data_IF_131529331489
#
_entry.id   IF_131529331489
#
_cell.length_a   1.000
_cell.length_b   1.000
_cell.length_c   1.000
_cell.angle_alpha   90.00
_cell.angle_beta   90.00
_cell.angle_gamma   90.00
#
_symmetry.space_group_name_H-M   'P 1'
#
loop_
_entity.id
_entity.type
_entity.pdbx_description
1 polymer ?
#
# COMPACT_ATOMS: atom_id res chain seq x y z
N UNK A 1 6.92 4.80 -39.92
CA UNK A 1 6.03 5.26 -39.74
C UNK A 1 5.27 4.74 -39.53
N UNK A 2 4.51 4.88 -37.87
CA UNK A 2 3.04 5.11 -37.11
C UNK A 2 2.94 2.97 -37.04
N UNK A 3 3.44 2.66 -35.92
CA UNK A 3 2.33 2.05 -35.94
C UNK A 3 1.44 2.22 -34.73
N UNK A 4 0.39 1.56 -34.78
CA UNK A 4 -0.90 2.29 -33.76
C UNK A 4 -1.02 0.82 -32.55
N UNK A 5 -0.59 1.73 -31.18
CA UNK A 5 -1.12 1.17 -30.50
C UNK A 5 -2.03 1.42 -30.02
N UNK A 6 -3.11 0.61 -30.03
CA UNK A 6 -4.49 0.72 -29.01
C UNK A 6 -4.86 -0.38 -28.14
N UNK A 7 -5.04 -0.25 -26.95
CA UNK A 7 -6.04 -1.45 -26.35
C UNK A 7 -6.10 -1.87 -25.40
N UNK A 8 -4.63 -2.39 -24.98
CA UNK A 8 -5.19 -3.05 -23.26
C UNK A 8 -5.11 -2.18 -21.88
N UNK A 9 -6.32 -1.68 -21.24
CA UNK A 9 -6.60 -0.85 -20.57
C UNK A 9 -7.39 -1.80 -19.44
N UNK A 10 -7.49 -3.15 -19.52
CA UNK A 10 -8.48 -3.66 -18.87
C UNK A 10 -8.17 -4.87 -17.95
N UNK A 11 -7.48 -4.32 -16.45
CA UNK A 11 -7.39 -5.35 -15.17
C UNK A 11 -7.35 -4.55 -14.07
N UNK A 12 -7.57 -3.27 -14.02
CA UNK A 12 -8.05 -2.86 -12.83
C UNK A 12 -9.61 -2.90 -11.95
N UNK A 13 -10.48 -3.56 -12.87
CA UNK A 13 -11.68 -3.07 -12.86
C UNK A 13 -12.80 -4.50 -11.69
N UNK A 14 -11.88 -4.93 -10.23
CA UNK A 14 -12.79 -5.01 -9.61
C UNK A 14 -13.01 -4.18 -8.20
N UNK A 15 -12.31 -2.88 -7.82
CA UNK A 15 -12.30 -1.88 -6.93
C UNK A 15 -12.67 -0.41 -8.16
N UNK A 16 -13.10 -0.36 -8.94
CA UNK A 16 -13.40 1.44 -9.84
C UNK A 16 -14.67 1.36 -8.93
N UNK A 17 -14.81 3.11 -8.13
CA UNK A 17 -15.77 3.38 -7.45
C UNK A 17 -16.07 3.71 -8.66
N UNK A 18 -17.31 4.34 -8.93
CA UNK A 18 -18.50 5.47 -9.55
C UNK A 18 -17.39 6.70 -8.81
N UNK A 19 -16.53 7.92 -10.07
CA UNK A 19 -16.28 8.73 -9.78
C UNK A 19 -16.48 9.72 -8.03
N UNK A 20 -15.70 9.16 -7.07
CA UNK A 20 -15.20 9.66 -5.83
C UNK A 20 -13.98 11.38 -6.58
N UNK A 21 -14.97 12.24 -6.53
CA UNK A 21 -14.13 13.84 -6.82
C UNK A 21 -14.19 13.76 -5.49
N UNK A 22 -12.76 14.39 -4.76
CA UNK A 22 -13.29 15.55 -3.76
C UNK A 22 -13.87 16.08 -3.95
N UNK A 23 -14.89 16.66 -2.78
CA UNK A 23 -15.28 18.27 -2.84
C UNK A 23 -13.90 19.18 -2.53
N UNK A 24 -13.17 19.99 -3.53
CA UNK A 24 -12.14 21.03 -3.62
C UNK A 24 -11.13 20.89 -2.60
N UNK A 25 -11.53 19.83 -1.18
CA UNK A 25 -10.18 20.05 -0.69
C UNK A 25 -9.68 18.66 -0.72
N UNK A 26 -8.36 19.14 -0.80
CA UNK A 26 -7.38 18.54 -1.61
C UNK A 26 -6.01 18.45 -0.59
N UNK A 27 -6.04 19.19 0.74
CA UNK A 27 -5.00 19.29 1.47
C UNK A 27 -4.75 17.98 2.60
N UNK A 28 -5.79 17.07 3.24
CA UNK A 28 -5.40 16.07 3.38
C UNK A 28 -4.66 14.61 2.62
N UNK A 29 -5.18 14.67 1.68
CA UNK A 29 -5.03 13.94 0.38
C UNK A 29 -3.41 14.05 0.35
N UNK A 30 -3.20 15.42 0.18
CA UNK A 30 -1.90 15.97 -0.42
C UNK A 30 -0.68 15.80 0.95
N UNK A 31 -1.20 15.95 1.85
CA UNK A 31 -0.13 15.88 3.17
C UNK A 31 0.22 14.10 3.40
N UNK A 32 -0.90 13.33 2.92
CA UNK A 32 -1.25 11.88 3.40
C UNK A 32 0.10 10.98 1.80
N UNK A 33 0.53 12.01 1.16
CA UNK A 33 1.28 12.07 -0.06
C UNK A 33 2.33 12.39 0.24
N UNK A 34 2.56 13.13 0.80
CA UNK A 34 4.33 14.00 1.44
C UNK A 34 4.52 12.85 2.68
N UNK A 35 3.33 12.52 3.36
CA UNK A 35 3.68 11.50 4.35
C UNK A 35 4.43 10.04 3.38
N UNK A 36 3.77 9.35 2.92
CA UNK A 36 4.34 8.58 2.08
C UNK A 36 5.77 9.09 1.03
N UNK A 37 5.84 9.95 0.48
CA UNK A 37 7.18 10.20 -0.14
C UNK A 37 8.30 10.53 0.83
N UNK A 38 8.35 11.62 2.10
CA UNK A 38 8.76 11.02 3.03
C UNK A 38 9.58 10.21 3.35
N UNK A 39 8.40 8.98 3.85
CA UNK A 39 9.23 7.76 4.56
C UNK A 39 9.48 6.90 3.47
N UNK A 40 9.82 6.93 1.99
CA UNK A 40 10.18 6.35 0.98
C UNK A 40 11.92 6.68 1.53
N UNK A 41 12.93 5.50 1.21
CA UNK A 41 14.29 5.98 1.49
C UNK A 41 14.60 6.72 0.51
N UNK A 42 15.10 7.98 0.84
CA UNK A 42 15.88 8.82 0.27
C UNK A 42 17.00 8.91 -1.34
N UNK A 43 16.84 7.36 -1.45
CA UNK A 43 18.04 6.42 -2.45
C UNK A 43 17.58 6.52 -3.72
N UNK A 44 17.11 8.10 -4.66
CA UNK A 44 17.10 8.22 -6.08
C UNK A 44 16.40 7.14 -6.54
N UNK A 45 15.82 6.08 -6.02
CA UNK A 45 15.23 5.00 -6.70
C UNK A 45 13.27 4.98 -6.31
N UNK A 46 12.47 4.15 -6.86
CA UNK A 46 11.33 4.62 -6.86
C UNK A 46 10.52 3.97 -5.90
N UNK A 47 9.89 4.97 -5.00
CA UNK A 47 8.98 5.29 -4.02
C UNK A 47 8.83 3.63 -3.33
N UNK A 48 8.98 2.85 -2.17
CA UNK A 48 8.62 1.73 -2.03
C UNK A 48 7.61 1.47 -2.09
N UNK A 49 7.38 -0.13 -2.31
CA UNK A 49 5.68 -0.38 -2.93
C UNK A 49 5.03 -0.10 -1.43
N UNK A 50 3.95 0.02 -1.43
CA UNK A 50 3.08 0.22 -0.07
C UNK A 50 2.79 -1.06 0.15
N UNK A 51 2.82 -1.85 1.24
CA UNK A 51 2.43 -2.89 1.75
C UNK A 51 1.11 -2.78 1.76
N UNK A 52 0.60 -4.86 1.01
CA UNK A 52 -0.72 -4.91 0.60
C UNK A 52 -1.58 -5.17 1.76
N UNK A 53 -2.39 -4.27 1.84
CA UNK A 53 -3.46 -4.44 2.75
C UNK A 53 -4.81 -5.23 3.09
N UNK A 54 -5.21 -6.41 4.03
CA UNK A 54 -6.57 -6.56 3.58
C UNK A 54 -7.62 -5.86 4.36
N UNK A 55 -8.58 -5.89 3.27
CA UNK A 55 -10.11 -5.10 3.85
C UNK A 55 -10.92 -6.03 3.70
N UNK A 56 -12.28 -5.73 4.61
CA UNK A 56 -13.38 -6.50 4.58
C UNK A 56 -14.25 -6.30 3.00
N UNK A 57 -15.15 -6.65 2.47
CA UNK A 57 -16.02 -6.38 1.61
C UNK A 57 -16.75 -5.49 1.77
N UNK A 58 -17.39 -4.65 0.58
CA UNK A 58 -17.81 -3.85 0.96
C UNK A 58 -19.22 -3.86 1.68
N UNK A 59 -20.38 -4.78 1.72
CA UNK A 59 -21.38 -4.63 3.32
C UNK A 59 -20.74 -4.79 3.79
N UNK A 60 -19.92 -5.65 4.68
CA UNK A 60 -19.38 -5.57 6.13
C UNK A 60 -18.94 -4.08 6.43
N UNK A 61 -17.78 -3.47 5.69
CA UNK A 61 -17.48 -2.17 5.57
C UNK A 61 -18.67 -0.81 6.05
N UNK A 62 -19.70 -1.05 5.35
CA UNK A 62 -20.98 -0.44 4.91
C UNK A 62 -21.57 -0.45 6.67
N UNK A 63 -21.78 -1.74 6.93
CA UNK A 63 -22.08 -2.17 8.23
C UNK A 63 -21.32 -1.49 9.11
N UNK A 64 -20.02 -1.66 9.37
CA UNK A 64 -19.42 -0.92 10.55
C UNK A 64 -19.53 0.91 10.09
N UNK A 65 -19.40 1.18 8.65
CA UNK A 65 -19.58 3.18 8.61
C UNK A 65 -21.06 3.44 9.14
N UNK A 66 -22.33 2.85 9.17
CA UNK A 66 -23.05 2.77 9.35
C UNK A 66 -23.29 2.82 10.93
N UNK A 67 -22.61 2.48 11.92
CA UNK A 67 -22.18 1.97 13.45
C UNK A 67 -21.15 3.44 14.08
N UNK A 68 -21.27 4.95 12.86
CA UNK A 68 -20.76 6.02 13.34
C UNK A 68 -21.45 7.02 14.06
N UNK A 69 -20.83 6.95 14.84
CA UNK A 69 -21.35 8.12 16.07
C UNK A 69 -21.38 9.54 14.64
N UNK A 70 -20.52 9.33 14.62
CA UNK A 70 -20.33 11.32 13.88
C UNK A 70 -21.26 11.16 12.59
N UNK A 71 -21.48 10.41 11.99
CA UNK A 71 -22.08 9.87 10.68
C UNK A 71 -23.32 10.21 11.03
N UNK A 72 -24.05 9.34 11.96
CA UNK A 72 -25.88 9.78 12.80
C UNK A 72 -25.62 10.95 13.00
N UNK A 73 -24.72 11.63 13.85
CA UNK A 73 -24.91 13.04 14.29
C UNK A 73 -25.36 14.13 13.27
N UNK A 74 -24.57 13.81 12.00
CA UNK A 74 -24.66 14.61 10.67
C UNK A 74 -25.83 14.80 9.96
N UNK A 75 -26.39 12.87 9.81
CA UNK A 75 -27.63 12.23 9.30
C UNK A 75 -29.00 13.02 10.40
N UNK A 76 -28.81 13.17 11.73
CA UNK A 76 -29.58 14.00 12.29
C UNK A 76 -29.85 15.23 11.96
N UNK A 77 -28.46 16.32 12.05
CA UNK A 77 -28.28 17.64 11.65
C UNK A 77 -29.35 17.83 10.18
N UNK A 78 -28.80 16.95 9.22
CA UNK A 78 -29.75 17.11 7.90
C UNK A 78 -31.00 17.12 8.03
N UNK A 79 -31.35 15.85 8.43
CA UNK A 79 -33.14 15.66 8.86
C UNK A 79 -33.39 17.25 9.30
N UNK A 80 -32.84 17.44 10.34
CA UNK A 80 -33.45 18.75 10.88
C UNK A 80 -33.53 19.99 9.91
N UNK A 81 -32.37 20.04 9.05
CA UNK A 81 -31.76 21.43 8.44
C UNK A 81 -33.29 20.86 7.21
N UNK A 82 -33.65 19.66 6.72
CA UNK A 82 -34.26 19.69 5.72
C UNK A 82 -36.12 20.33 5.94
N UNK A 83 -36.12 19.53 7.26
CA UNK A 83 -37.34 20.29 8.25
C UNK A 83 -37.74 21.66 8.56
N UNK A 84 -36.95 22.33 8.61
CA UNK A 84 -36.52 23.63 8.85
C UNK A 84 -36.26 24.92 7.32
N UNK A 85 -37.14 25.98 7.72
CA UNK A 85 -37.00 27.11 7.03
C UNK A 85 -35.96 27.87 7.37
N UNK A 86 -35.13 27.48 8.41
CA UNK A 86 -33.88 28.40 9.30
C UNK A 86 -32.85 28.56 8.88
N UNK A 87 -32.50 28.75 8.13
CA UNK A 87 -30.78 29.01 7.72
C UNK A 87 -29.90 28.68 8.93
N UNK A 88 -28.75 27.98 8.67
CA UNK A 88 -27.92 27.48 10.20
C UNK A 88 -26.27 28.60 10.25
N UNK A 89 -25.80 28.20 10.61
CA UNK A 89 -24.31 29.54 10.48
C UNK A 89 -23.97 29.71 8.95
N UNK A 90 -23.28 30.89 8.49
CA UNK A 90 -22.75 31.17 7.33
C UNK A 90 -21.43 29.94 7.12
N UNK A 91 -21.18 29.57 6.52
CA UNK A 91 -20.13 28.03 6.06
C UNK A 91 -18.69 29.28 6.81
N UNK A 92 -18.34 30.12 6.63
CA UNK A 92 -17.18 31.22 7.14
C UNK A 92 -17.43 31.25 8.78
N UNK A 93 -18.43 31.23 9.08
CA UNK A 93 -18.21 31.02 10.86
C UNK A 93 -18.46 29.90 11.02
N UNK A 94 -19.19 28.74 10.54
CA UNK A 94 -19.31 27.19 11.17
C UNK A 94 -18.25 26.76 11.47
N UNK A 95 -18.66 25.98 12.93
CA UNK A 95 -17.78 25.40 13.84
C UNK A 95 -18.35 24.07 14.75
N UNK A 96 -17.73 23.33 14.99
CA UNK A 96 -18.48 22.18 15.64
C UNK A 96 -18.57 21.03 14.11
N UNK A 97 -20.06 20.53 14.43
CA UNK A 97 -20.90 19.83 13.83
C UNK A 97 -21.09 20.48 12.38
N UNK A 98 -21.22 21.93 12.61
CA UNK A 98 -21.73 22.18 11.03
C UNK A 98 -20.70 22.60 10.19
N UNK A 99 -19.51 22.94 10.49
CA UNK A 99 -18.11 22.92 10.16
C UNK A 99 -18.10 21.15 8.85
N UNK A 100 -17.70 20.57 10.17
CA UNK A 100 -18.49 19.22 9.59
C UNK A 100 -19.24 18.91 8.53
N UNK A 101 -20.27 19.21 8.71
CA UNK A 101 -21.23 18.90 7.96
C UNK A 101 -20.81 19.81 6.66
N UNK A 102 -20.64 20.73 6.09
CA UNK A 102 -20.16 21.57 4.69
C UNK A 102 -18.49 21.00 4.59
N UNK A 103 -17.81 20.74 5.12
CA UNK A 103 -16.58 19.89 4.71
C UNK A 103 -16.63 18.49 4.23
N UNK A 104 -17.26 17.80 4.85
CA UNK A 104 -17.87 16.61 4.54
C UNK A 104 -18.72 16.32 3.20
N UNK A 105 -19.55 17.82 2.98
CA UNK A 105 -20.74 17.72 1.84
C UNK A 105 -22.04 17.31 2.38
N UNK A 106 -22.90 16.55 3.50
CA UNK A 106 -23.40 16.80 4.28
C UNK A 106 -24.88 17.45 4.06
N UNK A 107 -23.58 18.72 3.81
CA UNK A 107 -24.62 20.18 4.05
C UNK A 107 -23.60 20.87 2.87
N UNK A 108 -24.45 21.37 1.89
CA UNK A 108 -24.27 22.44 0.88
C UNK A 108 -24.96 23.72 0.93
N UNK A 109 -24.78 24.86 0.16
CA UNK A 109 -25.04 26.31 -0.03
C UNK A 109 -25.63 26.29 -1.26
N UNK A 110 -26.77 26.54 -1.38
CA UNK A 110 -27.67 26.79 -2.84
C UNK A 110 -28.15 28.15 -2.52
N UNK A 111 -28.07 28.88 -3.82
CA UNK A 111 -28.61 30.30 -3.91
C UNK A 111 -30.08 29.95 -4.77
N UNK A 112 -31.07 30.50 -4.05
CA UNK A 112 -32.41 30.33 -4.30
C UNK A 112 -32.62 31.63 -5.43
N UNK A 113 -33.71 31.26 -5.76
CA UNK A 113 -34.19 32.12 -7.37
C UNK A 113 -34.34 33.85 -6.08
N UNK A 114 -34.75 33.90 -5.15
CA UNK A 114 -34.66 35.26 -4.68
C UNK A 114 -33.35 35.54 -4.50
N UNK A 115 -32.45 35.15 -4.67
CA UNK A 115 -30.93 35.91 -4.56
C UNK A 115 -30.22 35.24 -3.39
N UNK A 116 -30.99 34.60 -2.43
CA UNK A 116 -31.08 34.56 -1.05
C UNK A 116 -30.28 32.98 -1.01
N UNK A 117 -29.32 32.66 -0.12
CA UNK A 117 -28.36 31.51 0.16
C UNK A 117 -29.34 30.82 1.50
N UNK A 118 -29.74 29.40 0.83
CA UNK A 118 -29.82 28.50 1.90
C UNK A 118 -29.11 27.40 1.84
N UNK A 119 -29.68 26.65 3.39
CA UNK A 119 -28.53 25.21 3.33
C UNK A 119 -29.80 24.41 2.83
N UNK A 120 -28.74 23.22 2.27
CA UNK A 120 -29.13 21.93 1.40
C UNK A 120 -28.67 20.88 1.86
N UNK A 121 -29.36 19.55 2.73
CA UNK A 121 -28.97 18.52 3.02
C UNK A 121 -28.91 17.73 2.00
N UNK A 122 -27.65 17.03 1.52
CA UNK A 122 -27.19 16.20 0.25
C UNK A 122 -28.54 14.74 0.82
N UNK A 123 -28.71 14.40 -0.79
CA UNK A 123 -29.43 13.21 -0.56
C UNK A 123 -27.86 12.02 -0.09
N UNK A 124 -28.14 11.51 0.93
CA UNK A 124 -27.62 10.72 1.78
C UNK A 124 -27.04 8.94 1.00
N UNK A 125 -28.52 8.69 0.52
CA UNK A 125 -28.72 7.24 0.06
C UNK A 125 -28.46 6.05 0.80
N UNK A 126 -29.15 4.88 0.64
CA UNK A 126 -29.16 3.66 1.56
C UNK A 126 -28.32 2.92 0.93
N UNK A 127 -27.77 2.49 -0.49
CA UNK A 127 -26.61 2.07 -0.62
C UNK A 127 -25.46 1.95 0.11
N UNK A 128 -24.85 0.62 0.15
CA UNK A 128 -23.73 0.49 1.04
C UNK A 128 -22.40 1.41 0.17
N UNK A 129 -22.55 1.96 -1.32
CA UNK A 129 -21.40 2.59 -1.18
C UNK A 129 -21.88 4.07 -1.30
N UNK A 130 -22.89 4.45 -1.17
CA UNK A 130 -23.16 5.83 -0.77
C UNK A 130 -23.19 6.02 0.55
N UNK A 131 -23.62 4.87 1.89
CA UNK A 131 -23.02 5.26 3.41
C UNK A 131 -21.32 5.25 3.09
N UNK A 132 -20.58 4.60 2.37
CA UNK A 132 -19.34 4.29 2.78
C UNK A 132 -18.59 5.51 1.76
N UNK A 133 -19.45 6.21 0.65
CA UNK A 133 -18.78 7.63 0.41
C UNK A 133 -19.21 8.75 1.44
N UNK A 134 -20.44 8.68 2.25
CA UNK A 134 -20.71 10.11 3.24
C UNK A 134 -19.66 9.64 4.46
N UNK A 135 -19.17 8.27 4.54
CA UNK A 135 -18.32 7.74 5.75
C UNK A 135 -16.96 8.74 5.60
N UNK A 136 -16.50 8.63 3.93
CA UNK A 136 -15.05 9.04 3.88
C UNK A 136 -15.03 10.01 3.61
N UNK A 137 -15.71 10.88 3.38
CA UNK A 137 -16.34 12.62 2.75
C UNK A 137 -15.90 12.76 4.86
N UNK A 138 -17.00 12.51 5.84
CA UNK A 138 -16.62 12.93 6.98
C UNK A 138 -15.34 12.68 7.82
N UNK A 139 -14.75 11.31 7.49
CA UNK A 139 -13.37 11.38 7.53
C UNK A 139 -12.44 11.96 7.18
N UNK A 140 -12.25 12.49 5.84
CA UNK A 140 -11.46 13.36 5.25
C UNK A 140 -11.81 14.75 5.70
N UNK A 141 -12.73 14.92 6.19
CA UNK A 141 -13.21 16.62 7.21
C UNK A 141 -12.68 16.48 8.45
N UNK A 142 -12.52 15.51 9.06
CA UNK A 142 -11.75 15.44 10.10
C UNK A 142 -10.48 15.36 10.36
N UNK A 143 -9.57 14.89 9.44
CA UNK A 143 -8.43 14.53 8.71
C UNK A 143 -8.14 16.13 8.52
N UNK A 144 -8.93 17.31 7.91
CA UNK A 144 -8.69 18.50 7.78
C UNK A 144 -8.97 19.51 8.72
N UNK A 145 -8.92 18.70 9.75
CA UNK A 145 -9.14 19.59 10.83
C UNK A 145 -10.74 20.30 10.85
N UNK A 146 -11.44 19.98 10.14
CA UNK A 146 -12.75 20.75 10.07
C UNK A 146 -13.36 21.59 10.95
N UNK A 147 -13.71 21.06 12.30
CA UNK A 147 -14.02 21.35 13.41
C UNK A 147 -13.21 22.16 14.22
N UNK A 148 -12.12 22.46 14.01
CA UNK A 148 -10.89 23.41 14.94
C UNK A 148 -10.79 24.96 14.38
N UNK A 149 -11.27 25.70 15.19
CA UNK A 149 -11.33 26.86 15.04
C UNK A 149 -10.02 27.74 13.99
N UNK A 150 -10.31 28.52 13.34
CA UNK A 150 -9.21 29.23 12.73
C UNK A 150 -8.03 30.07 13.20
N UNK A 151 -8.10 30.19 14.32
CA UNK A 151 -7.40 31.10 14.68
C UNK A 151 -6.14 30.23 15.56
N UNK A 152 -6.17 29.17 15.26
CA UNK A 152 -4.73 28.39 14.85
C UNK A 152 -3.79 28.90 13.52
N UNK A 153 -3.43 30.10 13.82
CA UNK A 153 -3.34 30.99 12.45
C UNK A 153 -2.62 30.47 11.45
N UNK A 154 -2.81 29.53 10.63
CA UNK A 154 -1.86 28.95 9.35
C UNK A 154 -0.95 27.53 10.10
N UNK A 155 0.02 27.97 9.86
CA UNK A 155 1.15 27.45 10.76
C UNK A 155 0.72 26.18 11.31
N UNK A 156 0.69 26.34 12.44
CA UNK A 156 -0.35 25.40 13.52
C UNK A 156 -1.13 24.65 13.45
N UNK A 157 -1.79 24.70 12.04
CA UNK A 157 -3.15 24.05 11.46
C UNK A 157 -2.02 22.83 10.69
N UNK A 158 -1.38 23.70 9.67
CA UNK A 158 -1.14 23.09 8.66
C UNK A 158 0.09 22.04 9.06
N UNK A 159 0.45 22.35 10.59
CA UNK A 159 1.60 21.24 11.16
C UNK A 159 0.57 20.03 11.76
N UNK A 160 -0.27 20.47 12.20
CA UNK A 160 -1.49 19.27 13.06
C UNK A 160 -1.55 18.33 11.93
N UNK A 161 -2.16 18.79 10.67
CA UNK A 161 -2.27 18.10 10.01
C UNK A 161 -1.18 16.95 9.15
N UNK A 162 -0.06 17.91 8.97
CA UNK A 162 1.29 17.15 8.62
C UNK A 162 1.26 15.91 9.63
N UNK A 163 1.39 16.21 10.96
CA UNK A 163 1.70 15.31 12.15
C UNK A 163 0.60 14.35 12.04
N UNK A 164 -1.23 14.03 11.75
CA UNK A 164 -1.89 13.83 11.66
C UNK A 164 -1.91 12.82 10.35
N UNK A 165 -1.12 13.26 9.28
CA UNK A 165 -1.49 12.22 8.07
C UNK A 165 -0.02 11.84 8.52
N UNK A 166 1.40 11.89 8.62
CA UNK A 166 1.94 10.82 9.11
C UNK A 166 1.55 9.79 10.26
N UNK A 167 0.70 10.26 11.17
CA UNK A 167 0.49 9.41 12.00
C UNK A 167 -0.68 8.37 11.47
N UNK A 168 -1.29 8.94 10.63
CA UNK A 168 -2.36 7.92 9.69
C UNK A 168 -1.80 6.74 9.14
N UNK A 169 -0.40 7.32 8.08
CA UNK A 169 0.32 6.61 7.21
C UNK A 169 0.99 5.90 8.01
N UNK A 170 1.52 5.65 9.33
CA UNK A 170 2.72 5.45 10.48
C UNK A 170 1.35 3.99 10.28
N UNK A 171 0.19 4.50 10.56
CA UNK A 171 -0.82 3.35 11.39
C UNK A 171 -1.21 2.44 9.98
N UNK A 172 -1.44 2.82 8.67
CA UNK A 172 -1.73 1.87 7.80
C UNK A 172 -0.27 1.34 7.56
N UNK A 173 0.54 1.22 7.72
CA UNK A 173 2.04 0.19 7.08
C UNK A 173 2.03 -0.43 8.28
N UNK A 174 2.01 -0.13 9.63
CA UNK A 174 2.23 -0.61 10.68
C UNK A 174 1.14 -1.76 10.87
N UNK A 175 2.07 -2.80 11.64
CA UNK A 175 0.56 -4.20 12.07
C UNK A 175 0.85 -4.06 13.93
N UNK A 176 1.26 -3.37 14.23
CA UNK A 176 0.75 -3.07 15.92
C UNK A 176 0.12 -1.70 16.12
N UNK A 177 -0.07 -1.78 17.27
CA UNK A 177 -0.95 -0.02 17.59
C UNK A 177 0.08 0.86 17.73
N UNK A 178 -0.42 1.68 17.94
CA UNK A 178 1.04 2.94 18.06
C UNK A 178 0.32 3.30 19.62
N UNK A 179 1.50 4.12 20.53
CA UNK A 179 0.82 4.69 21.30
C UNK A 179 1.07 6.08 20.93
N UNK A 180 0.04 6.67 21.76
CA UNK A 180 -0.62 7.55 20.85
C UNK A 180 0.52 9.08 21.77
N UNK A 181 0.75 9.26 22.79
CA UNK A 181 1.21 10.91 23.52
C UNK A 181 2.36 10.48 22.77
N UNK A 182 3.79 9.15 23.24
CA UNK A 182 4.78 9.55 22.71
C UNK A 182 5.22 9.88 21.10
N UNK A 183 4.21 9.03 20.17
CA UNK A 183 4.67 9.26 18.81
C UNK A 183 3.44 10.78 18.25
N UNK A 184 2.76 11.19 18.54
CA UNK A 184 2.59 12.44 18.56
C UNK A 184 3.48 13.67 18.83
N UNK A 185 3.87 13.50 19.93
CA UNK A 185 4.89 14.21 20.49
C UNK A 185 6.16 14.20 19.68
N UNK A 186 6.43 12.95 19.31
CA UNK A 186 7.59 12.52 18.27
C UNK A 186 7.43 13.57 16.81
N UNK A 187 6.40 13.01 16.41
CA UNK A 187 5.96 13.51 14.86
C UNK A 187 5.96 14.71 14.85
N UNK A 188 5.36 15.85 16.19
CA UNK A 188 5.26 17.15 15.94
C UNK A 188 6.48 18.28 16.07
N UNK A 189 7.56 17.45 16.95
CA UNK A 189 9.20 18.10 16.80
C UNK A 189 9.64 17.44 15.19
N UNK A 190 9.61 15.77 14.35
CA UNK A 190 10.21 16.23 13.52
C UNK A 190 9.15 16.76 12.03
N UNK A 191 8.15 17.28 12.02
CA UNK A 191 7.41 18.03 11.31
C UNK A 191 7.63 19.62 11.38
N UNK A 192 7.72 19.51 12.92
CA UNK A 192 8.45 21.48 13.10
C UNK A 192 9.85 21.50 12.59
N UNK A 193 10.90 20.88 12.76
CA UNK A 193 12.11 21.01 12.22
C UNK A 193 12.64 20.86 10.94
N UNK A 194 11.96 19.79 10.16
CA UNK A 194 11.70 19.75 8.86
C UNK A 194 11.04 21.23 8.06
N UNK A 195 9.69 22.08 8.99
CA UNK A 195 9.48 22.96 8.04
C UNK A 195 10.46 24.22 8.57
N UNK A 196 9.67 25.45 7.73
CA UNK A 196 10.89 26.61 7.93
C UNK A 196 10.03 27.50 9.17
N UNK A 197 9.15 26.89 10.38
CA UNK A 197 8.92 27.55 11.17
C UNK A 197 10.14 27.68 12.13
N UNK A 198 10.13 29.11 12.58
CA UNK A 198 11.98 29.70 13.69
C UNK A 198 11.35 28.78 14.53
N UNK A 199 12.38 28.34 15.47
CA UNK A 199 12.81 27.40 16.35
C UNK A 199 11.84 28.45 17.78
N UNK A 200 12.05 29.46 18.20
CA UNK A 200 11.59 30.09 18.82
C UNK A 200 9.70 30.06 19.19
N UNK A 201 9.15 29.29 18.30
CA UNK A 201 8.04 29.34 18.00
C UNK A 201 7.56 27.82 18.21
N UNK A 202 8.28 27.31 18.36
CA UNK A 202 8.11 25.73 18.24
C UNK A 202 7.44 25.04 19.69
N UNK A 203 8.08 25.49 20.95
CA UNK A 203 7.49 25.17 21.71
C UNK A 203 5.55 25.61 21.95
N UNK A 204 5.29 27.20 21.47
CA UNK A 204 4.04 27.06 21.37
C UNK A 204 3.26 26.72 20.53
N UNK A 205 3.72 26.33 19.55
CA UNK A 205 2.68 25.54 18.59
C UNK A 205 3.18 24.40 18.26
N UNK A 206 3.86 23.54 19.08
CA UNK A 206 3.57 21.84 19.18
C UNK A 206 2.45 21.85 20.45
N UNK A 207 2.16 22.58 21.50
CA UNK A 207 1.14 22.42 22.38
C UNK A 207 -0.05 22.79 21.69
N UNK A 208 -0.34 23.49 20.67
CA UNK A 208 -1.31 23.28 20.05
C UNK A 208 -1.82 22.48 19.12
N UNK A 209 -0.32 22.27 18.01
CA UNK A 209 -0.56 20.77 17.40
C UNK A 209 -0.79 19.86 18.08
N UNK A 210 -0.26 19.28 19.17
CA UNK A 210 -0.43 18.26 20.27
C UNK A 210 -1.81 18.15 20.20
N UNK A 211 -2.74 19.52 21.14
CA UNK A 211 -3.69 19.60 21.54
C UNK A 211 -5.05 19.01 20.10
N UNK A 212 -4.66 19.85 18.96
CA UNK A 212 -5.30 19.71 17.27
C UNK A 212 -5.67 18.07 17.16
N UNK A 213 -4.49 17.62 16.95
CA UNK A 213 -4.40 15.82 16.65
C UNK A 213 -4.81 15.25 17.93
N UNK A 214 -4.59 15.81 19.04
CA UNK A 214 -5.70 14.09 20.00
C UNK A 214 -6.94 14.40 19.78
N UNK A 215 -7.67 15.97 19.25
CA UNK A 215 -8.69 16.38 19.39
C UNK A 215 -9.33 15.62 17.89
N UNK A 216 -8.82 15.72 17.01
CA UNK A 216 -8.93 15.28 16.04
C UNK A 216 -9.00 13.35 16.00
N UNK A 217 -8.08 12.78 16.84
CA UNK A 217 -8.13 11.13 16.88
C UNK A 217 -9.21 10.62 18.18
N UNK A 218 -9.65 11.58 18.79
CA UNK A 218 -11.03 11.02 19.47
C UNK A 218 -12.16 11.46 18.41
N UNK A 219 -11.94 12.35 17.86
CA UNK A 219 -13.34 11.86 16.54
C UNK A 219 -12.88 11.50 15.88
N UNK A 220 -11.76 11.02 15.11
CA UNK A 220 -11.51 9.44 13.96
C UNK A 220 -12.26 8.30 14.77
N UNK A 221 -11.72 8.22 16.40
CA UNK A 221 -12.66 7.65 17.28
C UNK A 221 -14.22 7.20 17.64
N UNK A 222 -14.71 8.17 17.30
CA UNK A 222 -15.81 8.61 17.02
C UNK A 222 -16.63 7.64 15.95
N UNK A 223 -15.68 8.45 14.90
CA UNK A 223 -16.10 7.89 13.30
C UNK A 223 -15.82 6.50 13.72
N UNK A 224 -15.25 5.88 13.90
CA UNK A 224 -14.97 4.39 13.90
C UNK A 224 -13.65 4.25 13.01
N UNK A 225 -13.05 5.25 13.01
CA UNK A 225 -11.71 5.20 11.75
C UNK A 225 -10.75 4.52 12.62
N UNK A 226 -10.49 4.64 14.00
CA UNK A 226 -9.80 4.21 14.90
C UNK A 226 -10.10 3.78 16.02
N UNK A 227 -9.46 2.84 16.59
CA UNK A 227 -9.67 2.24 17.81
C UNK A 227 -8.66 2.76 18.51
N UNK A 228 -9.61 3.44 19.83
CA UNK A 228 -8.70 3.81 21.50
C UNK A 228 -8.56 2.62 22.25
N UNK A 229 -7.19 2.48 22.57
CA UNK A 229 -7.06 0.94 23.76
C UNK A 229 -7.51 1.62 24.79
N UNK A 230 -7.38 0.70 25.63
CA UNK A 230 -7.03 1.02 27.37
C UNK A 230 -5.54 1.80 26.71
N UNK A 231 -5.08 2.30 27.66
CA UNK A 231 -3.69 2.38 28.24
C UNK A 231 -2.98 3.80 26.50
N UNK A 232 -3.78 4.56 25.93
CA UNK A 232 -3.67 5.07 24.97
C UNK A 232 -2.89 4.74 24.19
N UNK A 233 -3.26 3.85 23.61
CA UNK A 233 -2.76 2.97 22.09
C UNK A 233 -4.27 2.96 21.42
N UNK A 234 -3.32 3.50 20.00
CA UNK A 234 -4.61 3.16 19.09
C UNK A 234 -4.16 2.40 18.05
N UNK A 235 -5.26 2.17 17.20
CA UNK A 235 -5.11 1.04 15.24
C UNK A 235 -5.47 1.15 14.21
N UNK A 236 -5.73 1.09 13.08
CA UNK A 236 -6.85 1.51 12.47
C UNK A 236 -7.80 1.09 12.45
N UNK A 237 -8.98 0.84 12.52
CA UNK A 237 -10.15 -0.12 12.21
C UNK A 237 -10.36 -0.44 10.66
N UNK A 238 -10.99 -1.49 10.27
CA UNK A 238 -10.97 -2.02 9.17
C UNK A 238 -11.61 -0.63 8.16
N UNK A 239 -12.52 0.08 8.17
CA UNK A 239 -12.92 1.32 7.99
C UNK A 239 -11.97 2.62 8.16
N UNK A 240 -11.29 2.67 8.66
CA UNK A 240 -9.86 3.51 8.68
C UNK A 240 -9.23 3.31 7.32
N UNK A 241 -8.81 1.83 7.52
CA UNK A 241 -7.92 0.89 7.00
C UNK A 241 -8.27 1.43 5.33
N UNK A 242 -9.56 1.34 5.25
CA UNK A 242 -9.89 0.96 3.97
C UNK A 242 -10.26 3.06 3.72
N UNK A 243 -10.28 3.60 4.68
CA UNK A 243 -9.92 5.39 4.11
C UNK A 243 -8.93 5.94 3.76
N UNK A 244 -7.86 5.78 4.41
CA UNK A 244 -6.29 5.43 4.35
C UNK A 244 -5.81 5.11 2.63
N UNK A 245 -6.32 4.00 2.43
CA UNK A 245 -6.38 3.48 1.16
C UNK A 245 -6.53 3.93 -0.34
N UNK A 246 -8.36 4.75 0.03
CA UNK A 246 -8.96 4.87 -0.64
C UNK A 246 -8.24 6.93 -1.41
N UNK A 247 -7.58 7.87 0.08
CA UNK A 247 -7.20 8.21 -0.09
C UNK A 247 -5.52 8.22 -0.66
N UNK A 248 -4.69 7.42 -0.54
CA UNK A 248 -3.77 7.27 -1.25
C UNK A 248 -4.27 6.69 -2.72
N UNK A 249 -4.83 6.10 -2.76
CA UNK A 249 -4.76 5.54 -4.16
C UNK A 249 -5.75 6.69 -5.42
N UNK A 250 -6.64 7.08 -4.53
CA UNK A 250 -7.50 8.98 -5.11
C UNK A 250 -5.96 10.03 -5.33
N UNK A 251 -4.87 9.91 -4.66
CA UNK A 251 -3.87 10.85 -4.94
C UNK A 251 -2.90 10.06 -5.65
N UNK A 252 -2.88 9.03 -6.61
CA UNK A 252 -2.01 8.23 -7.62
C UNK A 252 -0.97 7.43 -6.87
N UNK A 253 -1.02 6.86 -5.67
CA UNK A 253 -0.21 6.29 -5.04
C UNK A 253 -0.91 4.68 -4.78
N UNK A 254 -0.32 4.03 -5.64
CA UNK A 254 -0.33 2.56 -6.03
C UNK A 254 -0.62 2.28 -4.27
N UNK A 255 -2.09 2.06 -3.68
CA UNK A 255 -1.92 1.07 -2.31
C UNK A 255 -2.40 0.21 -2.32
N UNK A 256 -2.14 -0.53 -2.66
CA UNK A 256 -2.63 -2.60 -2.85
C UNK A 256 -3.54 -2.90 -1.95
N UNK A 257 -4.46 -3.76 -2.75
CA UNK A 257 -5.32 -4.65 -1.86
C UNK A 257 -5.36 -6.40 -1.86
N UNK A 258 -5.74 -6.74 -0.46
CA UNK A 258 -4.84 -8.06 -0.80
C UNK A 258 -6.00 -8.95 -1.76
N UNK A 259 -5.87 -9.75 -2.38
CA UNK A 259 -7.18 -10.22 -3.52
C UNK A 259 -7.40 -9.02 -4.70
N UNK A 260 -6.74 -8.13 -4.45
CA UNK A 260 -6.57 -7.05 -6.04
C UNK A 260 -6.55 -7.89 -6.92
N UNK A 261 -6.12 -8.67 -7.11
CA UNK A 261 -5.41 -9.75 -8.43
C UNK A 261 -5.63 -10.88 -8.63
N UNK A 262 -7.05 -11.12 -7.90
CA UNK A 262 -7.97 -12.25 -8.01
C UNK A 262 -7.76 -12.74 -9.61
N UNK A 263 -8.50 -10.87 -10.21
CA UNK A 263 -8.67 -11.68 -11.75
C UNK A 263 -7.45 -11.18 -12.65
N UNK A 264 -6.29 -10.65 -12.22
CA UNK A 264 -5.28 -9.84 -13.17
C UNK A 264 -4.83 -11.21 -13.57
N UNK A 265 -4.18 -11.16 -14.70
CA UNK A 265 -3.28 -12.00 -15.51
C UNK A 265 -2.10 -12.96 -14.85
N UNK A 266 -1.59 -13.56 -15.10
CA UNK A 266 -0.40 -14.49 -14.38
C UNK A 266 0.27 -13.46 -14.24
N UNK A 267 1.31 -12.75 -15.49
CA UNK A 267 2.23 -11.68 -15.27
C UNK A 267 1.89 -10.34 -14.30
N UNK A 268 0.69 -9.83 -14.35
CA UNK A 268 0.58 -8.96 -13.50
C UNK A 268 0.67 -9.14 -11.80
N UNK A 269 -0.12 -10.16 -11.78
CA UNK A 269 0.32 -11.41 -10.38
C UNK A 269 1.37 -11.37 -10.11
N UNK A 270 2.77 -11.88 -10.67
CA UNK A 270 3.97 -12.04 -10.73
C UNK A 270 4.50 -10.98 -10.48
N UNK A 271 4.31 -9.99 -10.90
CA UNK A 271 5.46 -8.74 -10.78
C UNK A 271 4.61 -8.11 -9.53
N UNK A 272 3.16 -8.11 -9.54
CA UNK A 272 3.17 -7.65 -7.74
C UNK A 272 3.59 -8.31 -6.36
N UNK A 273 3.15 -9.15 -6.56
CA UNK A 273 3.83 -10.53 -5.48
C UNK A 273 5.50 -10.40 -5.31
N UNK A 274 5.89 -10.42 -6.52
CA UNK A 274 7.48 -10.22 -6.28
C UNK A 274 7.89 -8.70 -5.74
N UNK A 275 7.41 -8.27 -4.99
CA UNK A 275 7.45 -7.05 -4.26
C UNK A 275 6.91 -7.38 -3.01
N UNK A 276 6.12 -8.24 -2.91
CA UNK A 276 5.13 -8.59 -1.22
C UNK A 276 6.53 -9.26 -0.59
N UNK A 277 5.87 -9.16 0.73
CA UNK A 277 6.08 -10.10 1.96
C UNK A 277 5.83 -11.80 1.55
N UNK A 278 6.12 -12.55 2.07
CA UNK A 278 5.99 -14.27 1.53
C UNK A 278 4.49 -14.32 1.94
N UNK A 279 3.98 -14.29 3.09
CA UNK A 279 2.67 -14.15 3.73
C UNK A 279 1.56 -13.64 3.25
N UNK A 280 1.81 -12.05 1.93
CA UNK A 280 0.97 -11.71 1.55
C UNK A 280 0.91 -11.88 0.18
N UNK A 281 1.81 -12.55 -0.19
CA UNK A 281 2.21 -13.69 -1.49
C UNK A 281 1.30 -14.73 -1.45
N UNK A 282 1.23 -14.98 -0.33
CA UNK A 282 0.61 -16.41 -0.72
C UNK A 282 -1.16 -16.18 -0.23
N UNK A 283 -1.41 -15.11 0.35
CA UNK A 283 -2.70 -14.47 0.09
C UNK A 283 -2.99 -14.21 -1.04
N UNK A 284 -2.33 -13.74 -1.61
CA UNK A 284 -3.32 -12.92 -2.83
C UNK A 284 -2.90 -13.74 -4.00
N UNK A 285 -1.97 -14.92 -3.93
CA UNK A 285 -2.12 -16.21 -4.94
C UNK A 285 -3.35 -16.99 -4.44
N UNK A 286 -3.82 -17.35 -3.32
CA UNK A 286 -4.77 -17.94 -3.08
C UNK A 286 -6.58 -17.09 -3.54
N UNK A 287 -5.92 -16.07 -3.19
CA UNK A 287 -7.01 -15.45 -4.22
C UNK A 287 -7.54 -15.40 -5.54
N UNK A 288 -6.26 -15.53 -6.30
CA UNK A 288 -5.92 -15.50 -7.80
C UNK A 288 -6.37 -17.08 -7.91
N UNK A 289 -6.03 -18.13 -7.39
CA UNK A 289 -6.07 -19.60 -7.48
C UNK A 289 -7.61 -20.02 -7.41
N UNK A 290 -8.27 -19.28 -6.85
CA UNK A 290 -9.39 -19.61 -5.60
C UNK A 290 -10.35 -19.82 -7.36
N UNK A 291 -10.08 -19.27 -8.79
CA UNK A 291 -11.08 -19.06 -10.19
C UNK A 291 -10.14 -20.45 -10.69
N UNK A 292 -9.37 -20.80 -10.35
CA UNK A 292 -8.66 -21.52 -11.62
C UNK A 292 -8.33 -23.09 -10.99
N UNK A 293 -8.10 -24.03 -11.83
CA UNK A 293 -7.45 -25.39 -11.42
C UNK A 293 -6.36 -25.35 -11.07
N UNK A 294 -5.22 -25.74 -10.47
CA UNK A 294 -3.76 -25.49 -10.36
C UNK A 294 -3.09 -26.34 -11.25
N UNK A 295 -4.08 -27.10 -12.34
CA UNK A 295 -3.20 -27.57 -13.58
C UNK A 295 -2.64 -26.21 -14.43
N UNK A 296 -3.90 -25.86 -14.87
CA UNK A 296 -3.62 -23.82 -15.78
C UNK A 296 -3.47 -22.88 -14.76
N UNK A 297 -3.11 -23.21 -13.44
CA UNK A 297 -2.46 -21.74 -12.74
C UNK A 297 -1.45 -21.93 -12.91
N UNK A 298 -0.24 -23.78 -12.55
CA UNK A 298 0.74 -23.66 -13.37
C UNK A 298 1.52 -23.46 -14.21
N UNK A 299 0.49 -23.83 -15.60
CA UNK A 299 0.93 -23.74 -16.97
C UNK A 299 0.81 -22.15 -17.51
N UNK A 300 0.15 -21.29 -16.59
CA UNK A 300 0.03 -20.24 -16.97
C UNK A 300 0.65 -19.02 -16.66
N UNK A 301 1.68 -19.74 -14.98
CA UNK A 301 2.57 -19.08 -14.13
C UNK A 301 4.38 -19.44 -14.80
N UNK A 302 4.03 -20.65 -15.53
CA UNK A 302 5.31 -20.76 -16.09
C UNK A 302 5.87 -20.09 -17.28
N UNK A 303 4.51 -20.05 -18.12
CA UNK A 303 4.78 -19.00 -19.33
C UNK A 303 5.03 -17.60 -18.96
N UNK A 304 4.09 -17.16 -18.00
CA UNK A 304 4.77 -15.94 -18.00
C UNK A 304 5.99 -15.35 -16.98
N UNK A 305 6.23 -16.53 -16.60
CA UNK A 305 7.68 -16.96 -16.34
C UNK A 305 8.80 -16.47 -16.86
N UNK A 306 8.88 -17.76 -17.96
CA UNK A 306 9.66 -17.85 -19.41
C UNK A 306 9.36 -16.52 -19.76
N UNK A 307 8.21 -15.93 -20.23
CA UNK A 307 8.78 -14.82 -20.94
C UNK A 307 9.47 -13.00 -20.26
N UNK A 308 8.96 -13.74 -19.08
CA UNK A 308 9.47 -12.35 -17.49
C UNK A 308 11.47 -12.53 -17.69
N UNK A 309 11.56 -11.76 -16.40
CA UNK A 309 12.73 -11.38 -15.96
C UNK A 309 12.92 -12.04 -14.81
N UNK A 310 14.00 -12.19 -14.08
CA UNK A 310 14.27 -13.12 -12.50
C UNK A 310 13.41 -12.55 -11.95
N UNK A 311 13.00 -11.31 -11.47
CA UNK A 311 11.81 -11.22 -10.84
C UNK A 311 10.23 -11.79 -10.88
N UNK A 312 9.98 -12.22 -12.30
CA UNK A 312 8.73 -13.14 -12.22
C UNK A 312 9.12 -14.59 -12.31
N UNK A 313 10.25 -15.09 -12.59
CA UNK A 313 10.34 -16.64 -12.61
C UNK A 313 10.86 -17.10 -10.96
N UNK A 314 11.48 -15.78 -10.06
CA UNK A 314 11.42 -16.60 -8.55
C UNK A 314 10.16 -16.33 -7.81
N UNK A 315 9.38 -15.64 -8.11
CA UNK A 315 8.19 -15.10 -7.49
C UNK A 315 6.92 -16.58 -8.43
N UNK A 316 7.29 -16.77 -9.28
CA UNK A 316 6.51 -18.01 -10.07
C UNK A 316 7.04 -19.40 -9.14
N UNK A 317 8.50 -19.91 -9.06
CA UNK A 317 9.03 -20.59 -8.55
C UNK A 317 8.41 -20.68 -6.76
N UNK A 318 7.93 -19.74 -6.49
CA UNK A 318 7.41 -19.94 -4.81
C UNK A 318 5.99 -19.89 -5.27
N UNK A 319 5.26 -19.28 -6.19
CA UNK A 319 4.13 -19.78 -6.66
C UNK A 319 3.28 -21.53 -6.68
N UNK A 320 4.47 -22.12 -7.41
CA UNK A 320 4.61 -23.21 -7.93
C UNK A 320 4.58 -24.20 -6.60
N UNK A 321 5.43 -23.74 -5.60
CA UNK A 321 5.61 -24.85 -4.42
C UNK A 321 4.26 -25.04 -3.62
N UNK A 322 3.44 -23.76 -3.84
CA UNK A 322 1.90 -23.75 -2.77
C UNK A 322 1.03 -24.88 -3.59
N UNK A 323 1.23 -24.98 -5.01
CA UNK A 323 0.44 -26.22 -6.08
C UNK A 323 0.91 -27.47 -5.62
N UNK A 324 -0.51 -28.37 -5.31
CA UNK A 324 -0.30 -29.79 -4.96
C UNK A 324 -0.14 -30.42 -6.82
N UNK A 325 -0.34 -32.18 -6.77
CA UNK A 325 0.03 -32.87 -7.84
C UNK A 325 -0.72 -32.52 -8.84
N UNK A 326 -1.82 -32.37 -8.80
CA UNK A 326 -2.28 -31.64 -9.96
C UNK A 326 -1.70 -30.78 -10.66
N UNK A 327 -0.46 -30.20 -10.38
CA UNK A 327 -0.03 -29.31 -11.16
C UNK A 327 1.48 -29.52 -11.96
N UNK A 328 1.58 -31.95 -11.79
CA UNK A 328 2.68 -32.16 -12.00
C UNK A 328 2.96 -32.22 -13.78
N UNK A 329 1.68 -32.13 -14.62
CA UNK A 329 1.69 -32.28 -15.99
C UNK A 329 2.21 -31.01 -16.66
N UNK A 330 2.16 -29.94 -15.51
CA UNK A 330 2.32 -28.50 -16.27
C UNK A 330 3.79 -28.08 -15.94
N UNK A 331 4.14 -28.85 -15.11
CA UNK A 331 5.71 -28.54 -14.41
C UNK A 331 6.41 -29.01 -15.48
N UNK A 332 6.11 -30.34 -15.43
CA UNK A 332 6.65 -31.26 -16.99
C UNK A 332 7.01 -30.76 -17.87
N UNK A 333 5.85 -30.40 -18.60
CA UNK A 333 5.87 -29.26 -19.60
C UNK A 333 6.99 -28.00 -19.93
N UNK A 334 7.18 -27.49 -18.61
CA UNK A 334 8.19 -26.40 -18.33
C UNK A 334 9.51 -27.04 -18.64
N UNK A 335 9.94 -27.95 -18.40
CA UNK A 335 10.82 -28.55 -18.20
C UNK A 335 11.68 -28.40 -20.04
N UNK A 336 10.79 -27.99 -21.35
CA UNK A 336 11.07 -27.69 -22.36
C UNK A 336 11.78 -26.37 -22.54
N UNK A 337 11.09 -25.00 -21.31
CA UNK A 337 11.23 -23.78 -21.49
C UNK A 337 12.96 -23.43 -20.90
N UNK A 338 13.92 -22.73 -21.83
CA UNK A 338 14.97 -22.84 -21.54
C UNK A 338 15.57 -22.08 -20.81
N UNK A 339 14.51 -21.38 -19.77
CA UNK A 339 14.42 -20.37 -18.96
C UNK A 339 14.18 -20.95 -17.30
N UNK A 340 13.00 -21.52 -17.83
CA UNK A 340 12.31 -22.30 -16.44
C UNK A 340 12.72 -24.12 -16.17
N UNK A 341 13.36 -24.51 -17.07
CA UNK A 341 13.39 -25.76 -16.86
C UNK A 341 13.80 -26.13 -15.25
N UNK A 342 14.95 -25.52 -14.95
CA UNK A 342 15.66 -25.50 -14.02
C UNK A 342 14.89 -25.13 -12.39
N UNK A 343 14.12 -24.75 -12.53
CA UNK A 343 12.92 -24.09 -11.73
C UNK A 343 11.68 -25.06 -11.55
N UNK A 344 11.21 -26.27 -12.80
CA UNK A 344 10.74 -26.90 -12.51
C UNK A 344 11.00 -28.57 -12.68
N UNK A 345 12.55 -28.66 -12.86
CA UNK A 345 13.36 -30.04 -11.99
C UNK A 345 13.39 -29.74 -10.87
N UNK A 346 13.45 -28.58 -10.18
CA UNK A 346 13.55 -28.00 -8.48
C UNK A 346 12.56 -28.50 -8.10
N UNK A 347 11.52 -28.04 -8.58
CA UNK A 347 10.17 -28.59 -7.99
C UNK A 347 9.86 -30.30 -8.55
N UNK A 348 10.24 -30.90 -9.46
CA UNK A 348 10.03 -32.85 -9.33
C UNK A 348 10.87 -33.24 -8.18
N UNK A 349 12.08 -32.60 -8.15
CA UNK A 349 12.97 -32.95 -7.08
C UNK A 349 12.75 -33.15 -5.49
N UNK A 350 12.32 -32.04 -5.10
CA UNK A 350 11.74 -31.61 -4.20
C UNK A 350 10.44 -32.36 -3.48
N UNK A 351 9.82 -32.64 -4.33
CA UNK A 351 8.72 -33.71 -4.38
C UNK A 351 8.91 -35.02 -5.02
N UNK A 352 10.09 -35.50 -4.52
CA UNK A 352 10.73 -36.75 -5.24
C UNK A 352 10.10 -37.64 -6.18
N UNK A 353 9.89 -36.57 -7.53
CA UNK A 353 9.34 -37.19 -8.71
C UNK A 353 10.82 -37.09 -10.00
N UNK A 354 10.77 -38.01 -10.89
CA UNK A 354 11.99 -37.87 -11.37
C UNK A 354 11.99 -36.78 -12.38
N UNK A 355 13.13 -35.82 -12.52
CA UNK A 355 13.10 -35.10 -13.70
C UNK A 355 12.94 -35.23 -15.21
N UNK A 356 14.12 -36.34 -15.11
CA UNK A 356 15.04 -36.93 -16.23
C UNK A 356 16.44 -36.29 -16.16
N UNK A 357 16.79 -35.31 -15.78
CA UNK A 357 17.94 -34.80 -15.31
C UNK A 357 18.22 -34.21 -14.38
N UNK A 358 19.46 -34.56 -13.78
CA UNK A 358 20.05 -33.83 -12.43
C UNK A 358 20.29 -32.14 -12.82
N UNK A 359 20.46 -31.68 -11.34
CA UNK A 359 21.12 -30.40 -11.66
C UNK A 359 22.21 -30.38 -11.45
N UNK A 360 23.12 -29.92 -11.98
CA UNK A 360 24.86 -29.56 -12.34
C UNK A 360 24.98 -28.77 -11.09
N UNK A 361 26.30 -28.15 -10.52
CA UNK A 361 26.43 -27.14 -10.14
C UNK A 361 26.50 -26.21 -10.99
N UNK A 362 26.70 -25.77 -12.15
CA UNK A 362 26.16 -25.06 -12.90
C UNK A 362 24.58 -24.49 -13.11
N UNK A 363 23.72 -25.26 -12.60
CA UNK A 363 21.98 -25.18 -13.14
C UNK A 363 22.06 -24.52 -11.57
N UNK A 364 23.00 -25.26 -10.36
CA UNK A 364 22.34 -24.52 -8.92
C UNK A 364 22.98 -23.08 -9.35
N UNK A 365 24.12 -22.79 -9.28
CA UNK A 365 24.01 -21.42 -9.99
C UNK A 365 23.50 -20.34 -10.41
N UNK A 366 22.75 -20.87 -11.38
CA UNK A 366 22.09 -20.51 -12.21
C UNK A 366 20.81 -20.12 -11.34
N UNK A 367 19.83 -20.83 -10.47
CA UNK A 367 18.71 -21.36 -9.35
C UNK A 367 19.27 -19.64 -8.12
N UNK A 368 20.59 -19.74 -7.65
CA UNK A 368 20.97 -18.88 -6.99
C UNK A 368 21.09 -17.81 -7.03
N UNK A 369 21.12 -17.49 -8.79
CA UNK A 369 20.97 -15.73 -9.13
C UNK A 369 19.86 -15.36 -8.95
N UNK A 370 18.50 -16.19 -9.57
CA UNK A 370 17.11 -15.81 -9.35
C UNK A 370 17.23 -15.44 -8.03
N UNK A 371 17.23 -16.27 -6.83
CA UNK A 371 17.20 -15.95 -5.43
C UNK A 371 17.66 -15.17 -4.88
N UNK A 372 19.46 -14.44 -5.60
CA UNK A 372 19.77 -13.49 -4.87
C UNK A 372 19.01 -11.97 -5.36
N UNK A 373 18.70 -12.01 -6.86
CA UNK A 373 18.27 -10.80 -7.11
C UNK A 373 16.61 -10.39 -6.35
N UNK A 374 16.42 -12.01 -6.92
CA UNK A 374 14.93 -11.59 -6.02
C UNK A 374 14.23 -11.05 -4.40
N UNK A 375 15.91 -11.87 -3.87
CA UNK A 375 15.67 -11.37 -2.21
C UNK A 375 15.93 -9.73 -2.11
N UNK A 376 17.29 -9.26 -3.23
CA UNK A 376 17.74 -7.95 -3.07
C UNK A 376 16.65 -6.90 -4.14
N UNK A 377 15.72 -7.21 -4.50
CA UNK A 377 14.48 -6.74 -4.98
C UNK A 377 13.25 -6.32 -4.27
N UNK A 378 13.35 -7.28 -3.21
CA UNK A 378 12.45 -7.26 -1.96
C UNK A 378 12.66 -5.99 -0.89
N UNK A 379 14.06 -6.28 -0.34
CA UNK A 379 14.73 -6.19 0.66
C UNK A 379 15.53 -4.46 0.58
N UNK A 380 15.59 -4.10 -0.88
CA UNK A 380 16.09 -3.11 -1.53
C UNK A 380 17.77 -3.50 -1.02
N UNK A 381 18.83 -2.89 -1.01
CA UNK A 381 20.41 -3.69 -1.27
C UNK A 381 21.09 -3.54 -0.01
N UNK A 382 20.29 -2.54 1.14
CA UNK A 382 21.41 -2.26 2.13
C UNK A 382 20.46 -3.69 3.48
N UNK A 383 19.05 -3.99 3.43
CA UNK A 383 18.75 -5.31 4.23
C UNK A 383 19.14 -6.30 3.55
N UNK A 384 19.34 -6.58 2.24
CA UNK A 384 19.60 -7.53 1.61
C UNK A 384 21.30 -8.00 2.21
N UNK A 385 21.63 -7.00 2.02
CA UNK A 385 23.32 -7.58 3.24
C UNK A 385 23.35 -7.55 4.32
N UNK A 386 22.71 -7.18 4.90
CA UNK A 386 22.35 -7.94 6.46
C UNK A 386 21.78 -8.99 6.74
N UNK A 387 21.60 -9.32 5.91
CA UNK A 387 20.70 -10.97 5.88
C UNK A 387 21.56 -11.90 4.26
N UNK A 388 22.57 -10.99 3.79
CA UNK A 388 23.22 -12.16 2.48
C UNK A 388 24.26 -13.40 2.95
N UNK A 389 24.62 -13.52 4.19
CA UNK A 389 25.41 -14.42 4.71
C UNK A 389 24.73 -15.66 5.55
N UNK A 390 23.03 -14.90 5.78
CA UNK A 390 22.19 -16.03 6.33
C UNK A 390 21.58 -16.68 4.89
N UNK A 391 21.27 -15.91 3.45
CA UNK A 391 20.67 -16.76 2.73
C UNK A 391 21.38 -17.39 1.33
N UNK A 392 22.76 -17.15 1.94
CA UNK A 392 24.28 -17.71 0.85
C UNK A 392 24.95 -18.61 1.36
N UNK A 393 25.69 -19.26 1.42
CA UNK A 393 26.56 -20.02 1.87
C UNK A 393 27.58 -19.55 0.78
N UNK A 394 29.25 -19.84 1.48
CA UNK A 394 30.06 -19.62 0.76
C UNK A 394 30.71 -19.68 -0.75
N UNK A 395 29.79 -21.76 -0.40
CA UNK A 395 29.31 -22.50 -1.34
C UNK A 395 29.10 -22.31 -2.65
N UNK A 396 27.62 -21.34 -2.20
CA UNK A 396 26.34 -20.54 -3.30
C UNK A 396 27.04 -19.79 -3.95
N UNK A 397 28.05 -18.38 -3.09
CA UNK A 397 28.86 -17.27 -4.13
C UNK A 397 29.97 -18.35 -4.91
N UNK A 398 30.30 -19.35 -4.80
CA UNK A 398 31.23 -19.76 -5.76
C UNK A 398 31.05 -20.60 -6.54
N UNK A 399 29.67 -20.90 -6.92
CA UNK A 399 28.55 -21.56 -7.92
C UNK A 399 28.71 -20.16 -8.73
N UNK A 400 27.83 -19.67 -7.86
CA UNK A 400 27.35 -17.99 -8.99
C UNK A 400 28.70 -17.76 -9.97
N UNK A 401 29.52 -17.29 -8.79
CA UNK A 401 30.95 -17.28 -9.52
C UNK A 401 31.48 -17.72 -10.89
N UNK A 402 31.69 -18.85 -10.19
CA UNK A 402 31.67 -19.91 -11.23
C UNK A 402 30.77 -20.32 -12.48
N UNK A 403 29.48 -19.29 -12.89
CA UNK A 403 28.78 -19.77 -13.62
C UNK A 403 29.11 -18.72 -14.72
N UNK A 404 29.51 -20.19 -16.52
CA UNK A 404 29.95 -19.17 -17.48
C UNK A 404 28.98 -17.78 -17.86
N UNK A 405 30.36 -17.18 -18.72
CA UNK A 405 29.38 -15.80 -19.08
C UNK A 405 28.08 -16.44 -20.20
N UNK A 406 27.14 -15.36 -20.42
CA UNK A 406 26.34 -15.97 -21.01
C UNK A 406 25.21 -16.97 -20.25
N UNK A 407 25.43 -17.30 -19.40
CA UNK A 407 24.71 -19.06 -19.49
C UNK A 407 23.25 -18.20 -18.54
N UNK A 408 23.35 -17.58 -17.88
CA UNK A 408 22.17 -16.55 -17.23
C UNK A 408 21.89 -14.81 -17.11
N UNK A 409 20.76 -14.82 -17.90
CA UNK A 409 20.53 -13.13 -18.70
C UNK A 409 21.21 -11.76 -17.51
N UNK A 410 20.64 -12.16 -15.98
CA UNK A 410 21.12 -11.27 -14.91
C UNK A 410 22.36 -11.36 -14.50
N UNK A 411 23.47 -12.50 -14.77
CA UNK A 411 24.46 -13.06 -14.12
C UNK A 411 25.54 -11.74 -13.49
N UNK A 412 25.58 -10.70 -14.56
CA UNK A 412 26.60 -9.74 -14.11
C UNK A 412 25.85 -8.73 -13.38
N UNK A 413 24.23 -8.62 -12.65
CA UNK A 413 23.63 -7.90 -12.52
C UNK A 413 23.88 -8.62 -11.21
N UNK A 414 23.95 -9.90 -10.98
CA UNK A 414 24.15 -10.52 -9.77
C UNK A 414 25.77 -10.41 -8.93
N UNK A 415 26.36 -10.91 -9.90
CA UNK A 415 28.03 -10.43 -9.75
C UNK A 415 28.16 -8.82 -9.28
N UNK A 416 27.39 -8.07 -10.21
CA UNK A 416 27.36 -6.45 -9.06
C UNK A 416 27.46 -6.36 -7.65
N UNK A 417 26.10 -6.88 -7.61
CA UNK A 417 25.49 -6.78 -5.81
C UNK A 417 26.12 -7.27 -5.16
N UNK A 418 27.16 -8.79 -5.31
CA UNK A 418 28.14 -9.16 -4.34
C UNK A 418 29.08 -8.74 -4.35
N UNK A 419 29.92 -8.15 -5.51
CA UNK A 419 30.82 -7.27 -5.70
C UNK A 419 30.90 -6.23 -4.80
N UNK A 420 30.11 -5.14 -4.66
CA UNK A 420 29.47 -3.86 -4.44
C UNK A 420 29.09 -4.50 -2.53
N UNK A 421 28.25 -5.40 -2.37
CA UNK A 421 27.66 -5.45 -0.96
C UNK A 421 27.91 -6.64 -0.22
N UNK A 422 28.66 -7.64 -0.08
CA UNK A 422 29.04 -8.59 0.27
C UNK A 422 30.13 -8.35 1.37
N UNK A 423 29.63 -8.44 2.94
CA UNK A 423 30.14 -8.27 3.55
C UNK A 423 31.54 -9.37 3.83
N UNK A 424 31.66 -10.24 3.28
CA UNK A 424 33.13 -11.21 3.14
C UNK A 424 33.73 -11.03 1.94
N UNK A 425 34.63 -9.99 2.03
CA UNK A 425 35.87 -9.70 0.91
C UNK A 425 36.33 -10.17 0.16
N UNK A 426 36.62 -11.69 0.67
CA UNK A 426 36.82 -12.90 -0.68
C UNK A 426 35.86 -12.87 -1.69
N UNK A 427 34.90 -12.77 -0.84
CA UNK A 427 33.35 -13.06 -1.70
C UNK A 427 33.10 -12.29 -3.04
N UNK A 428 33.51 -10.45 -2.53
CA UNK A 428 33.25 -9.55 -2.96
C UNK A 428 34.72 -9.36 -4.41
N UNK A 429 36.13 -9.66 -3.99
CA UNK A 429 36.61 -9.65 -5.12
C UNK A 429 37.06 -11.10 -6.15
N UNK A 430 36.30 -12.24 -5.39
CA UNK A 430 36.00 -13.27 -6.16
C UNK A 430 35.00 -12.69 -7.70
N UNK A 431 33.37 -11.95 -7.27
CA UNK A 431 32.89 -11.13 -7.99
C UNK A 431 32.91 -10.70 -9.19
N UNK A 432 34.19 -9.25 -8.61
CA UNK A 432 34.69 -8.39 -9.17
C UNK A 432 35.97 -9.09 -10.18
N UNK A 433 36.32 -9.93 -10.00
CA UNK A 433 37.65 -10.88 -10.85
C UNK A 433 36.13 -11.68 -11.82
N UNK A 434 35.37 -12.03 -11.55
CA UNK A 434 34.65 -12.53 -12.62
C UNK A 434 33.86 -11.95 -13.50
N UNK A 435 33.99 -10.32 -12.90
CA UNK A 435 32.80 -9.21 -13.99
C UNK A 435 33.80 -8.78 -14.99
N UNK A 436 35.67 -8.69 -14.35
CA UNK A 436 36.44 -8.46 -15.23
C UNK A 436 36.78 -9.35 -17.11
#
# INVERSE_FOLDING_TARGET
MAVDHLGDGGAAARFAPAEWRPSDGTGAVHRLVDAAVDAAPRSGTAPPALRPVRLPGEPELAGAARDSGVLADLVDLAARVRDSDRAGPPVSVASGIWALAYASGVLRTRRGPDGMTRDEAADLGDTDAAVLQHWLGVHVAITELAEYPADIEGEGRTVAERVLAALLFGLYQGDSPAQVEPEVARLAVEVLEEGDTPVHEHTRLRAVVESAVHGALAQLAHHRSLTLHRGGRIELTPLGRWAVNRELNGAGISAPVLGGYANASPAALLDAVAAYPENERFAEFRAWLGRRSQHDAAAALLTAAGAGGFARRGAAADLLRLLGPAAEPAVRAGLADPLMWRHCCAWLTDRGLPPGRPLADADLGWLLIDQLLAAAGRHGPQDFIRRVDRLLTRRDIDLIVGLPNGAHPERRHALRLVADFHPDPRAAEAARTALA
#
